data_IF_236431135717
#
_entry.id   IF_236431135717
#
_cell.length_a   1.000
_cell.length_b   1.000
_cell.length_c   1.000
_cell.angle_alpha   90.00
_cell.angle_beta   90.00
_cell.angle_gamma   90.00
#
_symmetry.space_group_name_H-M   'P 1'
#
loop_
_entity.id
_entity.type
_entity.pdbx_description
1 polymer ?
#
# COMPACT_ATOMS: atom_id res chain seq x y z
N UNK A 1 -41.40 -65.92 14.83
CA UNK A 1 -41.21 -64.07 14.04
C UNK A 1 -41.01 -63.34 14.56
N UNK A 2 -39.87 -62.93 14.41
CA UNK A 2 -39.40 -61.52 14.61
C UNK A 2 -39.66 -60.48 13.55
N UNK A 3 -40.47 -59.39 13.53
CA UNK A 3 -40.84 -57.97 13.37
C UNK A 3 -39.53 -57.23 13.14
N UNK A 4 -38.77 -57.10 12.37
CA UNK A 4 -37.80 -55.77 11.79
C UNK A 4 -38.26 -54.60 11.75
N UNK A 5 -38.16 -54.13 12.74
CA UNK A 5 -38.25 -52.13 11.94
C UNK A 5 -37.30 -51.58 11.49
N UNK A 6 -37.83 -50.59 10.65
CA UNK A 6 -37.16 -50.21 9.31
C UNK A 6 -36.64 -48.94 9.88
N UNK A 7 -35.47 -48.63 9.98
CA UNK A 7 -34.75 -46.73 10.74
C UNK A 7 -35.06 -46.11 9.24
N UNK A 8 -35.97 -45.18 9.92
CA UNK A 8 -36.25 -43.77 8.47
C UNK A 8 -34.75 -43.25 9.28
N UNK A 9 -33.84 -42.97 8.18
CA UNK A 9 -32.60 -42.42 7.91
C UNK A 9 -32.95 -40.81 7.84
N UNK A 10 -33.26 -39.66 8.76
CA UNK A 10 -33.44 -38.33 8.11
C UNK A 10 -32.18 -37.62 7.67
N UNK A 11 -31.90 -37.85 6.61
CA UNK A 11 -31.01 -36.76 5.59
C UNK A 11 -31.47 -35.16 6.23
N UNK A 12 -30.19 -34.99 6.79
CA UNK A 12 -30.81 -33.29 7.18
C UNK A 12 -29.85 -32.86 6.09
N UNK A 13 -29.94 -32.21 4.82
CA UNK A 13 -29.28 -31.63 4.39
C UNK A 13 -29.41 -30.23 4.29
N UNK A 14 -28.05 -30.02 5.33
CA UNK A 14 -28.19 -28.48 5.33
C UNK A 14 -27.53 -28.15 4.39
N UNK A 15 -28.22 -26.92 4.01
CA UNK A 15 -27.73 -25.76 2.80
C UNK A 15 -27.13 -25.12 3.70
N UNK A 16 -25.64 -25.05 3.21
CA UNK A 16 -24.20 -24.19 3.61
C UNK A 16 -24.71 -23.24 2.60
N UNK A 17 -25.38 -21.44 3.63
CA UNK A 17 -25.10 -20.75 2.26
C UNK A 17 -23.72 -20.80 2.05
N UNK A 18 -23.57 -20.69 0.58
CA UNK A 18 -22.19 -20.25 0.19
C UNK A 18 -22.20 -19.05 -0.03
N UNK A 19 -21.26 -18.27 1.10
CA UNK A 19 -20.86 -17.05 0.48
C UNK A 19 -20.35 -16.44 -0.56
N UNK A 20 -20.61 -15.20 -0.90
CA UNK A 20 -19.81 -14.85 -2.35
C UNK A 20 -18.81 -15.56 -2.38
N UNK A 21 -18.34 -15.96 -3.99
CA UNK A 21 -16.68 -16.20 -3.29
C UNK A 21 -16.06 -15.11 -3.25
N UNK A 22 -14.67 -15.29 -2.96
CA UNK A 22 -13.86 -14.22 -2.69
C UNK A 22 -13.33 -13.58 -3.88
N UNK A 23 -13.26 -14.29 -4.85
CA UNK A 23 -13.01 -13.45 -6.20
C UNK A 23 -14.14 -12.30 -6.59
N UNK A 24 -15.32 -11.90 -6.00
CA UNK A 24 -16.61 -11.19 -5.74
C UNK A 24 -16.10 -10.36 -5.15
N UNK A 25 -15.37 -10.04 -4.19
CA UNK A 25 -15.50 -9.39 -3.29
C UNK A 25 -14.77 -8.00 -3.55
N UNK A 26 -15.27 -6.65 -3.43
CA UNK A 26 -14.90 -5.44 -3.70
C UNK A 26 -13.29 -4.99 -3.46
N UNK A 27 -13.10 -5.81 -2.47
CA UNK A 27 -11.36 -5.84 -1.72
C UNK A 27 -10.35 -6.57 -2.43
N UNK A 28 -10.60 -7.04 -3.13
CA UNK A 28 -9.83 -8.35 -4.05
C UNK A 28 -9.66 -6.90 -5.10
N UNK A 29 -10.67 -6.60 -5.87
CA UNK A 29 -10.11 -5.92 -7.21
C UNK A 29 -9.62 -4.83 -6.34
N UNK A 30 -10.03 -4.17 -5.22
CA UNK A 30 -8.80 -3.60 -4.94
C UNK A 30 -7.65 -3.39 -4.81
N UNK A 31 -7.22 -4.99 -4.09
CA UNK A 31 -5.97 -5.46 -3.72
C UNK A 31 -5.12 -5.48 -5.17
N UNK A 32 -5.36 -6.04 -6.10
CA UNK A 32 -4.93 -6.12 -7.07
C UNK A 32 -4.68 -4.59 -8.08
N UNK A 33 -5.48 -3.74 -7.84
CA UNK A 33 -5.67 -2.72 -8.54
C UNK A 33 -4.78 -1.43 -8.10
N UNK A 34 -4.50 -1.66 -6.75
CA UNK A 34 -3.34 -0.86 -5.85
C UNK A 34 -1.66 -1.42 -6.15
N UNK A 35 -1.85 -2.64 -5.98
CA UNK A 35 -0.44 -4.14 -5.78
C UNK A 35 0.21 -3.91 -7.70
N UNK A 36 -0.75 -3.51 -8.87
CA UNK A 36 -0.57 -3.54 -9.81
C UNK A 36 -0.73 -2.65 -10.81
N UNK A 37 -1.75 -1.95 -10.63
CA UNK A 37 -1.82 -0.72 -11.22
C UNK A 37 -0.66 0.63 -10.92
N UNK A 38 -1.24 1.34 -11.68
CA UNK A 38 0.23 2.58 -11.30
C UNK A 38 -0.54 4.02 -12.06
N UNK A 39 -0.45 5.27 -11.26
CA UNK A 39 -1.39 6.07 -11.67
C UNK A 39 -1.03 6.88 -12.36
N UNK A 40 0.41 6.63 -12.93
CA UNK A 40 0.90 7.43 -14.50
C UNK A 40 1.59 6.27 -15.26
N UNK A 41 1.72 6.28 -16.40
CA UNK A 41 2.18 5.06 -17.12
C UNK A 41 1.35 3.54 -17.84
N UNK A 42 1.66 2.80 -17.94
CA UNK A 42 1.56 1.50 -18.18
C UNK A 42 1.53 0.52 -16.62
N UNK A 43 -0.24 -0.03 -16.45
CA UNK A 43 -0.26 -0.77 -15.56
C UNK A 43 1.00 -1.99 -15.34
N UNK A 44 1.19 -2.06 -14.32
CA UNK A 44 2.27 -2.85 -14.15
C UNK A 44 1.81 -4.64 -14.28
N UNK A 45 2.62 -5.82 -14.82
CA UNK A 45 1.81 -7.37 -14.78
C UNK A 45 2.59 -7.68 -13.47
N UNK A 46 3.66 -7.05 -12.67
CA UNK A 46 3.91 -8.33 -11.07
C UNK A 46 3.88 -6.81 -10.27
N UNK A 47 3.90 -7.96 -9.47
CA UNK A 47 4.09 -7.14 -7.56
C UNK A 47 5.91 -6.86 -7.71
N UNK A 48 5.90 -5.04 -7.38
CA UNK A 48 7.20 -5.35 -6.87
C UNK A 48 6.91 -4.53 -5.50
N UNK A 49 7.97 -5.34 -4.55
CA UNK A 49 8.40 -4.86 -3.02
C UNK A 49 10.27 -4.48 -3.03
N UNK A 50 10.19 -4.00 -1.53
CA UNK A 50 11.91 -4.22 -1.47
C UNK A 50 11.67 -5.65 -0.45
N UNK A 51 13.40 -5.69 -0.84
CA UNK A 51 13.55 -7.21 0.12
C UNK A 51 14.84 -7.03 1.17
N UNK A 52 15.12 -5.82 1.19
CA UNK A 52 15.93 -5.76 2.06
C UNK A 52 15.83 -4.34 3.29
N UNK A 53 15.70 -4.08 4.49
CA UNK A 53 15.56 -2.75 5.12
C UNK A 53 15.68 -1.73 3.90
N UNK A 54 14.88 -0.87 4.52
CA UNK A 54 14.62 0.45 3.78
C UNK A 54 15.21 1.37 4.44
N UNK A 55 16.01 2.17 3.90
CA UNK A 55 16.36 3.79 4.76
C UNK A 55 15.85 4.97 4.30
N UNK A 56 15.41 5.28 4.96
CA UNK A 56 14.97 6.84 4.26
C UNK A 56 15.36 8.32 4.86
N UNK A 57 15.45 9.33 3.57
CA UNK A 57 15.99 10.06 3.40
C UNK A 57 15.36 11.46 3.27
N UNK A 58 15.35 12.39 4.81
CA UNK A 58 14.36 14.06 4.06
C UNK A 58 15.36 14.90 4.09
N UNK A 59 15.27 15.55 3.05
CA UNK A 59 16.42 16.37 2.53
C UNK A 59 15.61 17.63 2.37
N UNK A 60 16.49 18.79 3.47
CA UNK A 60 16.50 20.45 4.00
C UNK A 60 14.89 20.70 3.56
N UNK A 61 13.64 19.59 4.48
CA UNK A 61 12.23 20.14 5.30
C UNK A 61 12.25 20.68 6.43
N UNK A 62 11.45 21.80 6.40
CA UNK A 62 10.73 22.45 7.46
C UNK A 62 10.52 21.70 8.32
N UNK A 63 10.42 22.13 9.64
CA UNK A 63 10.17 21.07 10.84
C UNK A 63 8.68 20.50 10.92
N UNK A 64 7.91 21.19 10.18
CA UNK A 64 6.46 20.62 9.92
C UNK A 64 6.20 19.34 9.60
N UNK A 65 6.93 19.43 7.84
CA UNK A 65 7.16 18.24 6.81
C UNK A 65 7.53 17.39 7.32
N UNK A 66 8.63 17.36 8.38
CA UNK A 66 9.96 16.65 9.03
C UNK A 66 8.61 15.66 9.62
N UNK A 67 8.35 16.51 10.97
CA UNK A 67 7.30 15.55 11.57
C UNK A 67 6.25 14.75 10.89
N UNK A 68 5.46 15.11 9.97
CA UNK A 68 4.92 14.84 9.33
C UNK A 68 5.13 13.20 8.32
N UNK A 69 6.45 13.46 8.05
CA UNK A 69 7.58 12.34 7.24
C UNK A 69 7.65 11.41 8.39
N UNK A 70 7.99 11.84 9.99
CA UNK A 70 8.29 10.54 10.65
C UNK A 70 7.24 10.32 11.15
N UNK A 71 5.76 10.86 11.49
CA UNK A 71 4.66 10.26 11.70
C UNK A 71 4.62 9.24 10.94
N UNK A 72 4.37 9.77 9.99
CA UNK A 72 3.92 8.76 8.50
C UNK A 72 4.74 7.41 8.59
N UNK A 73 6.01 7.10 8.88
CA UNK A 73 7.26 6.66 8.90
C UNK A 73 6.58 5.13 9.71
N UNK A 74 6.08 6.27 11.30
CA UNK A 74 6.06 5.25 12.45
C UNK A 74 4.83 4.66 12.03
N UNK A 75 3.70 5.07 11.59
CA UNK A 75 2.58 4.28 11.16
C UNK A 75 2.67 2.88 10.64
N UNK A 76 3.39 3.35 8.97
CA UNK A 76 3.72 2.49 8.77
C UNK A 76 4.87 0.97 9.01
N UNK A 77 5.99 1.76 9.96
CA UNK A 77 6.44 1.07 10.78
C UNK A 77 5.92 0.08 11.60
N UNK A 78 4.90 0.60 11.89
CA UNK A 78 3.67 -0.50 13.05
C UNK A 78 3.03 -1.22 12.37
N UNK A 79 2.08 -0.65 11.26
CA UNK A 79 1.79 -1.60 9.64
C UNK A 79 2.41 -3.34 9.70
N UNK A 80 4.10 -2.40 9.32
CA UNK A 80 4.88 -3.98 8.76
C UNK A 80 5.61 -4.41 10.06
N UNK A 81 5.30 -4.04 11.45
CA UNK A 81 5.37 -4.93 12.51
C UNK A 81 5.19 -6.49 12.70
N UNK A 82 6.26 -7.20 12.49
CA UNK A 82 6.08 -8.67 12.55
C UNK A 82 5.83 -9.04 10.93
N UNK A 83 6.36 -8.40 9.81
CA UNK A 83 6.76 -8.91 8.62
C UNK A 83 8.53 -9.59 8.74
N UNK A 84 8.70 -9.01 9.68
CA UNK A 84 10.17 -9.65 9.64
C UNK A 84 11.22 -9.24 8.56
N UNK A 85 11.03 -8.56 8.07
CA UNK A 85 11.50 -8.47 6.10
C UNK A 85 12.09 -6.55 5.99
N UNK A 86 11.52 -6.11 6.75
CA UNK A 86 11.18 -4.24 6.12
C UNK A 86 11.31 -3.47 7.51
N UNK A 87 12.74 -3.12 7.44
CA UNK A 87 12.96 -1.98 8.69
C UNK A 87 13.00 -0.77 7.99
N UNK A 88 12.03 0.15 8.62
CA UNK A 88 12.35 1.65 7.92
C UNK A 88 13.67 2.20 8.99
N UNK A 89 14.57 2.55 8.58
CA UNK A 89 15.56 3.51 9.33
C UNK A 89 15.67 5.18 8.53
N UNK A 90 15.35 5.95 9.21
CA UNK A 90 16.23 7.14 9.00
C UNK A 90 17.73 7.54 9.36
N UNK A 91 17.90 8.22 7.91
CA UNK A 91 19.36 8.68 7.79
C UNK A 91 19.65 10.09 7.82
N UNK A 92 20.70 10.41 8.38
CA UNK A 92 21.41 11.74 8.16
C UNK A 92 21.82 11.72 6.78
N UNK A 93 21.82 12.98 6.59
CA UNK A 93 21.74 13.67 5.11
C UNK A 93 23.50 13.58 4.70
N UNK A 94 24.28 13.68 6.06
CA UNK A 94 25.58 13.53 6.30
C UNK A 94 26.13 12.25 5.54
N UNK A 95 25.26 11.42 5.48
CA UNK A 95 25.84 10.05 5.67
C UNK A 95 25.65 8.97 4.22
N UNK A 96 24.95 9.83 3.36
CA UNK A 96 24.13 9.20 2.47
C UNK A 96 24.47 9.90 0.79
N UNK A 97 24.53 8.98 -0.23
CA UNK A 97 24.71 9.86 -1.32
C UNK A 97 22.59 9.64 -1.81
N UNK A 98 22.25 11.20 -1.71
CA UNK A 98 21.26 11.14 -2.41
C UNK A 98 20.85 10.80 -3.70
N UNK A 99 19.94 10.12 -3.89
CA UNK A 99 19.28 9.02 -4.88
C UNK A 99 20.32 7.55 -4.99
N UNK A 100 20.66 6.97 -3.85
CA UNK A 100 21.74 6.11 -4.32
C UNK A 100 20.19 4.91 -3.89
N UNK A 101 20.66 3.61 -4.21
CA UNK A 101 19.86 2.46 -4.57
C UNK A 101 19.61 2.28 -2.64
N UNK A 102 18.55 1.30 -2.17
CA UNK A 102 18.04 1.13 -1.21
C UNK A 102 17.57 2.42 0.11
N UNK A 103 17.10 3.51 -0.82
CA UNK A 103 16.60 4.65 -0.13
C UNK A 103 15.10 5.17 -0.90
N UNK A 104 14.48 5.63 0.52
CA UNK A 104 13.33 6.81 -0.14
C UNK A 104 13.64 7.84 0.09
N UNK A 105 13.71 8.88 -0.85
CA UNK A 105 14.49 9.76 -0.49
C UNK A 105 13.75 11.09 -0.77
N UNK A 106 13.23 11.62 0.45
CA UNK A 106 11.95 12.53 0.64
C UNK A 106 12.25 13.88 0.30
N UNK A 107 11.91 15.05 -0.59
CA UNK A 107 11.74 16.19 -0.85
C UNK A 107 10.83 16.95 -0.20
N UNK A 108 11.00 17.91 0.66
CA UNK A 108 9.92 19.08 1.08
C UNK A 108 10.12 19.98 -0.16
N UNK A 109 9.33 19.64 -1.63
CA UNK A 109 9.18 20.85 -2.48
C UNK A 109 7.74 19.98 -2.88
N UNK A 110 6.94 21.30 -3.35
CA UNK A 110 6.02 21.12 -4.12
C UNK A 110 6.32 20.62 -5.76
N UNK A 111 5.39 19.58 -6.50
CA UNK A 111 5.18 19.15 -7.17
C UNK A 111 5.36 19.81 -8.79
N UNK A 112 4.62 21.25 -8.41
CA UNK A 112 4.83 21.73 -9.37
C UNK A 112 6.37 23.21 -10.06
N UNK A 113 7.11 22.37 -8.54
CA UNK A 113 8.30 23.18 -8.90
C UNK A 113 9.89 21.82 -9.05
N UNK A 114 9.18 20.54 -9.07
CA UNK A 114 10.14 19.77 -8.76
C UNK A 114 10.45 19.29 -10.06
N UNK A 115 10.25 18.91 -11.17
CA UNK A 115 10.11 18.53 -12.69
C UNK A 115 12.03 18.47 -12.53
N UNK A 116 12.92 19.63 -12.34
CA UNK A 116 14.18 19.46 -12.66
C UNK A 116 14.93 18.38 -11.65
N UNK A 117 15.07 18.64 -10.43
CA UNK A 117 15.08 17.93 -8.82
C UNK A 117 14.84 16.07 -9.54
N UNK A 118 13.51 15.93 -9.91
CA UNK A 118 12.97 14.81 -10.21
C UNK A 118 14.19 13.85 -11.38
N UNK A 119 14.16 14.71 -12.41
CA UNK A 119 14.96 14.37 -13.18
C UNK A 119 16.56 13.88 -13.01
N UNK A 120 16.96 15.03 -12.00
CA UNK A 120 18.26 15.16 -11.35
C UNK A 120 18.52 13.50 -10.74
N UNK A 121 17.31 12.97 -10.09
CA UNK A 121 17.25 11.97 -9.32
C UNK A 121 16.81 10.64 -10.03
N UNK A 122 16.87 11.35 -11.80
CA UNK A 122 15.93 10.06 -12.80
C UNK A 122 14.68 9.34 -12.29
N UNK A 123 14.03 10.51 -11.43
CA UNK A 123 12.45 10.19 -11.04
C UNK A 123 11.43 10.83 -12.67
N UNK A 124 9.98 10.44 -12.74
CA UNK A 124 9.18 10.93 -13.39
C UNK A 124 8.81 12.13 -13.23
N UNK A 125 8.63 13.33 -14.09
CA UNK A 125 8.65 14.66 -13.74
C UNK A 125 6.94 14.69 -12.84
N UNK A 126 6.97 15.24 -12.25
CA UNK A 126 5.68 15.25 -10.76
C UNK A 126 4.25 16.21 -11.63
N UNK A 127 3.41 15.11 -11.74
CA UNK A 127 2.33 16.14 -11.88
C UNK A 127 1.80 17.60 -11.35
N UNK A 128 1.85 18.71 -12.10
CA UNK A 128 1.87 20.01 -11.58
C UNK A 128 0.73 20.58 -10.67
N UNK A 129 -0.65 19.51 -10.74
CA UNK A 129 -1.86 20.00 -10.19
C UNK A 129 -1.22 19.00 -7.95
N UNK A 130 -0.31 18.28 -8.39
CA UNK A 130 -0.52 17.01 -7.04
C UNK A 130 0.04 17.80 -5.82
N UNK A 131 -0.52 17.27 -4.58
CA UNK A 131 0.09 17.95 -3.26
C UNK A 131 0.62 17.04 -3.04
N UNK A 132 1.24 15.79 -3.26
CA UNK A 132 2.14 14.52 -3.27
C UNK A 132 3.10 14.01 -4.48
N UNK A 133 3.72 13.50 -5.19
CA UNK A 133 4.23 12.75 -5.88
C UNK A 133 5.24 11.54 -5.62
N UNK A 134 5.22 10.64 -5.82
CA UNK A 134 6.18 9.29 -5.74
C UNK A 134 6.60 9.09 -7.20
N UNK A 135 7.77 8.34 -7.00
CA UNK A 135 8.59 7.96 -8.06
C UNK A 135 9.14 6.06 -7.49
N UNK A 136 8.76 5.02 -7.88
CA UNK A 136 9.96 4.18 -7.45
C UNK A 136 10.29 3.50 -9.02
N UNK A 137 11.78 2.68 -8.72
CA UNK A 137 12.90 1.88 -9.78
C UNK A 137 12.81 0.81 -9.03
N UNK A 138 12.52 -0.08 -9.68
CA UNK A 138 12.97 -1.44 -9.30
C UNK A 138 13.99 -2.28 -10.48
N UNK A 139 14.10 -3.30 -9.92
CA UNK A 139 15.11 -4.20 -10.69
C UNK A 139 14.71 -5.31 -12.04
N UNK A 140 15.22 -5.80 -12.90
CA UNK A 140 14.61 -7.04 -13.18
C UNK A 140 13.99 -8.31 -12.59
N UNK A 141 14.29 -8.04 -11.40
CA UNK A 141 13.93 -8.93 -10.45
C UNK A 141 12.61 -8.46 -9.84
N UNK A 142 11.94 -7.77 -10.30
CA UNK A 142 10.68 -6.99 -9.39
C UNK A 142 11.35 -6.21 -8.48
N UNK A 143 12.02 -6.36 -7.30
CA UNK A 143 12.69 -5.89 -6.17
C UNK A 143 12.90 -4.44 -6.01
N UNK A 144 12.25 -3.86 -5.05
CA UNK A 144 12.14 -1.97 -5.44
C UNK A 144 14.13 -2.02 -4.78
N UNK A 145 14.57 -0.96 -5.85
CA UNK A 145 15.96 -0.39 -5.60
C UNK A 145 15.76 1.02 -4.70
N UNK A 146 14.58 1.88 -5.13
CA UNK A 146 14.70 3.14 -5.00
C UNK A 146 13.60 3.90 -5.20
N UNK A 147 13.13 4.42 -4.11
CA UNK A 147 11.87 5.73 -4.43
C UNK A 147 12.76 7.11 -3.86
N UNK A 148 11.94 8.17 -5.11
CA UNK A 148 12.19 9.50 -4.53
C UNK A 148 10.55 9.95 -4.21
N UNK A 149 10.31 11.07 -3.23
CA UNK A 149 9.00 11.27 -2.90
C UNK A 149 8.74 12.96 -3.09
N UNK A 150 8.30 13.85 -3.55
CA UNK A 150 7.82 15.23 -3.15
C UNK A 150 6.74 15.21 -2.34
N UNK A 151 6.22 15.82 -1.19
CA UNK A 151 5.47 16.52 -0.50
C UNK A 151 5.68 17.92 -0.32
N UNK A 152 4.32 18.70 -1.29
CA UNK A 152 4.23 20.29 -1.13
C UNK A 152 4.38 20.59 0.60
N UNK A 153 5.53 21.58 0.93
CA UNK A 153 5.39 22.12 2.21
C UNK A 153 4.24 23.18 2.66
N UNK A 154 4.00 23.83 1.97
CA UNK A 154 2.73 24.81 1.84
C UNK A 154 1.22 24.06 2.01
N UNK A 155 0.89 23.11 1.88
CA UNK A 155 -0.28 22.41 2.56
C UNK A 155 -0.16 22.69 3.52
N UNK A 156 -2.23 22.42 4.23
CA UNK A 156 -2.43 22.61 5.69
C UNK A 156 -1.69 21.62 6.11
N UNK A 157 -1.92 21.50 7.51
CA UNK A 157 -1.14 20.40 8.88
C UNK A 157 -2.10 19.06 8.16
N UNK A 158 -3.65 19.24 7.95
CA UNK A 158 -4.15 17.83 7.92
C UNK A 158 -3.57 16.75 6.52
N UNK A 159 -3.66 17.66 5.70
CA UNK A 159 -3.14 17.65 4.18
C UNK A 159 -1.96 17.13 3.88
N UNK A 160 -0.90 17.77 4.52
CA UNK A 160 0.53 17.67 4.88
C UNK A 160 0.87 16.20 5.80
N UNK A 161 -0.33 15.91 6.96
CA UNK A 161 -0.12 14.75 6.88
C UNK A 161 -0.38 13.58 6.49
N UNK A 162 -1.58 13.21 5.40
CA UNK A 162 -2.25 12.66 4.73
C UNK A 162 -1.51 12.08 3.80
N UNK A 163 -0.85 13.66 2.80
CA UNK A 163 -0.39 13.07 1.77
C UNK A 163 1.25 12.85 1.89
N UNK A 164 1.67 13.13 2.97
CA UNK A 164 2.81 12.40 3.36
C UNK A 164 2.95 10.82 3.41
N UNK A 165 1.65 10.64 4.37
CA UNK A 165 1.59 8.85 4.73
C UNK A 165 1.25 8.29 3.36
N UNK A 166 0.73 8.72 2.28
CA UNK A 166 0.13 7.97 1.20
C UNK A 166 1.30 8.03 0.15
N UNK A 167 2.45 9.17 -0.03
CA UNK A 167 3.29 9.08 -0.77
C UNK A 167 4.38 8.10 -0.02
N UNK A 168 4.67 8.04 0.99
CA UNK A 168 5.66 6.64 1.60
C UNK A 168 4.62 5.34 1.43
N UNK A 169 3.18 5.26 1.34
CA UNK A 169 2.84 4.09 1.35
C UNK A 169 2.68 3.55 0.03
N UNK A 170 2.54 4.78 -0.61
CA UNK A 170 3.28 4.09 -2.53
C UNK A 170 4.04 3.74 -2.69
N UNK A 171 5.34 4.46 -2.02
CA UNK A 171 6.55 4.21 -1.95
C UNK A 171 7.31 2.93 -1.43
N UNK A 172 6.86 1.99 -0.65
CA UNK A 172 6.46 0.85 -0.30
C UNK A 172 6.42 -0.13 -1.59
N UNK A 173 5.58 0.22 -2.62
CA UNK A 173 5.15 -0.85 -3.19
C UNK A 173 3.43 -0.84 -3.95
N UNK A 174 2.60 -0.46 -2.98
CA UNK A 174 1.01 -0.29 -3.58
C UNK A 174 1.15 1.22 -4.31
N UNK A 175 0.90 1.05 -5.51
CA UNK A 175 1.24 2.21 -6.50
C UNK A 175 -0.08 2.86 -6.61
N UNK A 176 -0.74 2.90 -6.80
CA UNK A 176 -2.16 3.06 -7.64
C UNK A 176 -3.57 3.40 -6.68
N UNK A 177 -4.31 4.60 -7.02
CA UNK A 177 -5.80 4.96 -6.40
C UNK A 177 -6.16 4.03 -6.03
N UNK A 178 -7.20 4.32 -5.72
CA UNK A 178 -8.63 3.46 -6.18
C UNK A 178 -10.10 4.01 -5.85
N UNK A 179 -10.92 4.08 -6.77
CA UNK A 179 -12.09 4.80 -6.13
C UNK A 179 -12.89 3.42 -5.45
N UNK A 180 -12.69 2.15 -5.20
CA UNK A 180 -13.23 1.01 -4.72
C UNK A 180 -13.43 1.53 -3.25
N UNK A 181 -12.51 1.54 -2.37
CA UNK A 181 -12.72 1.38 -1.05
C UNK A 181 -12.77 2.92 -0.32
N UNK A 182 -13.76 3.69 0.16
CA UNK A 182 -13.54 4.65 0.61
C UNK A 182 -13.14 5.05 1.51
N UNK A 183 -12.91 3.84 2.85
CA UNK A 183 -12.02 3.77 3.79
C UNK A 183 -10.54 4.08 3.63
N UNK A 184 -9.99 3.75 2.56
CA UNK A 184 -8.47 3.36 2.51
C UNK A 184 -7.81 4.85 2.27
N UNK A 185 -6.47 4.54 2.35
CA UNK A 185 -5.87 5.84 2.05
C UNK A 185 -5.64 6.36 1.11
N UNK A 186 -5.54 5.11 0.29
CA UNK A 186 -5.69 5.06 -1.81
C UNK A 186 -6.93 5.87 -2.22
N UNK A 187 -7.86 6.28 -1.73
CA UNK A 187 -9.29 6.62 -2.23
C UNK A 187 -8.91 7.99 -2.48
N UNK A 188 -9.15 7.43 -4.48
CA UNK A 188 -9.45 9.02 -5.23
C UNK A 188 -11.02 9.19 -5.16
N UNK A 189 -11.06 9.93 -5.16
CA UNK A 189 -12.56 10.86 -5.08
C UNK A 189 -12.22 12.69 -5.12
N UNK A 190 -12.60 12.78 -6.24
CA UNK A 190 -12.78 14.67 -6.53
C UNK A 190 -13.37 15.44 -5.79
N UNK A 191 -13.75 14.59 -4.23
CA UNK A 191 -14.76 15.67 -3.35
C UNK A 191 -14.59 15.28 -2.06
N UNK A 192 -13.35 13.84 -1.82
CA UNK A 192 -13.10 13.40 -0.33
C UNK A 192 -11.85 13.24 0.06
N UNK A 193 -10.62 13.71 -1.29
CA UNK A 193 -9.23 13.40 -1.38
C UNK A 193 -9.09 14.25 0.21
N UNK A 194 -8.02 13.43 0.96
CA UNK A 194 -7.28 13.78 1.77
C UNK A 194 -7.99 13.97 3.43
N UNK A 195 -8.98 12.89 3.46
CA UNK A 195 -9.39 12.88 4.46
C UNK A 195 -8.88 12.36 5.84
N UNK A 196 -8.56 11.34 5.37
CA UNK A 196 -7.38 9.96 6.19
C UNK A 196 -5.70 10.25 6.64
N UNK A 197 -5.79 10.59 7.49
CA UNK A 197 -4.63 10.28 8.67
C UNK A 197 -3.73 9.22 9.14
N UNK A 198 -4.84 8.13 9.09
CA UNK A 198 -4.31 6.96 9.20
C UNK A 198 -4.11 5.63 8.10
N UNK A 199 -3.51 4.58 7.95
CA UNK A 199 -3.96 3.23 8.24
C UNK A 199 -5.55 2.71 8.12
N UNK A 200 -6.28 2.84 7.32
CA UNK A 200 -7.60 1.33 7.04
C UNK A 200 -7.39 0.28 6.96
N UNK A 201 -7.87 -0.72 7.74
CA UNK A 201 -8.19 -2.20 7.79
C UNK A 201 -7.24 -2.77 6.27
N UNK A 202 -7.90 -2.69 5.83
CA UNK A 202 -7.47 -3.09 4.12
C UNK A 202 -6.36 -2.29 3.71
N UNK A 203 -5.66 -1.17 3.41
CA UNK A 203 -4.39 -0.47 3.80
C UNK A 203 -3.30 -1.36 4.47
N UNK A 204 -3.46 -1.72 5.68
CA UNK A 204 -2.56 -2.81 6.71
C UNK A 204 -2.42 -3.59 6.07
N UNK A 205 -4.04 -4.22 5.90
CA UNK A 205 -3.86 -6.17 5.13
C UNK A 205 -3.06 -6.16 3.75
N UNK A 206 -3.06 -4.90 3.16
CA UNK A 206 -2.14 -5.35 1.60
C UNK A 206 -1.01 -4.92 1.75
N UNK A 207 -0.08 -4.15 2.50
CA UNK A 207 1.03 -4.22 3.19
C UNK A 207 1.33 -5.35 3.61
N UNK A 208 0.66 -6.33 5.03
CA UNK A 208 0.86 -7.09 4.97
C UNK A 208 0.92 -8.12 4.13
N UNK A 209 0.07 -8.13 3.20
CA UNK A 209 -0.13 -8.90 2.11
C UNK A 209 1.45 -9.12 0.99
N UNK A 210 1.75 -7.70 0.82
CA UNK A 210 2.98 -7.73 -0.05
C UNK A 210 4.16 -8.09 0.72
N UNK A 211 4.34 -7.93 2.00
CA UNK A 211 5.18 -8.16 2.87
C UNK A 211 5.50 -9.84 3.44
N UNK A 212 4.55 -10.41 3.51
CA UNK A 212 4.80 -11.59 3.87
C UNK A 212 4.15 -12.41 2.76
N UNK A 213 2.83 -12.37 2.15
CA UNK A 213 2.32 -13.26 1.23
C UNK A 213 2.89 -13.60 -0.06
N UNK A 214 3.49 -12.32 -0.76
CA UNK A 214 3.83 -11.96 -1.95
C UNK A 214 5.49 -11.96 -2.37
N UNK A 215 5.49 -12.26 -3.78
CA UNK A 215 7.02 -12.06 -3.53
C UNK A 215 7.18 -11.17 -4.63
N UNK A 216 8.57 -10.53 -5.12
CA UNK A 216 8.52 -10.04 -6.10
C UNK A 216 8.50 -11.00 -7.36
N UNK A 217 7.59 -10.29 -8.65
CA UNK A 217 7.30 -10.73 -9.52
C UNK A 217 6.29 -11.84 -9.58
N UNK A 218 5.76 -11.85 -8.32
CA UNK A 218 4.09 -11.99 -8.55
C UNK A 218 3.03 -11.64 -8.91
N UNK A 219 2.06 -12.31 -10.00
CA UNK A 219 1.08 -11.58 -10.68
C UNK A 219 -0.12 -11.60 -10.12
N UNK A 220 -1.64 -11.20 -10.51
CA UNK A 220 -2.76 -11.80 -10.19
C UNK A 220 -3.27 -12.74 -9.46
N UNK A 221 -2.46 -13.93 -10.28
CA UNK A 221 -2.75 -15.51 -9.57
C UNK A 221 -2.50 -15.44 -8.16
N UNK A 222 -1.46 -15.08 -8.18
CA UNK A 222 -0.26 -15.26 -6.70
C UNK A 222 -1.18 -14.34 -5.63
N UNK A 223 -1.63 -13.23 -6.13
CA UNK A 223 -2.28 -12.12 -5.33
C UNK A 223 -3.32 -12.85 -5.02
N UNK A 224 -4.23 -13.50 -5.94
CA UNK A 224 -5.97 -14.27 -6.00
C UNK A 224 -5.57 -15.19 -4.44
N UNK A 225 -4.17 -16.35 -4.92
CA UNK A 225 -3.98 -17.09 -3.62
C UNK A 225 -3.91 -16.59 -2.45
N UNK A 226 -2.68 -15.63 -2.58
CA UNK A 226 -2.01 -15.38 -0.96
C UNK A 226 -3.67 -14.75 0.02
N UNK A 227 -4.78 -13.66 -1.10
CA UNK A 227 -5.61 -13.36 -0.36
C UNK A 227 -6.28 -14.71 0.51
N UNK A 228 -7.07 -15.38 -0.63
CA UNK A 228 -7.60 -16.18 0.02
C UNK A 228 -7.24 -17.16 0.67
N UNK A 229 -5.59 -17.10 1.35
CA UNK A 229 -5.29 -17.72 2.43
C UNK A 229 -5.42 -17.05 3.70
N UNK A 230 -5.30 -15.85 4.00
CA UNK A 230 -4.80 -14.59 4.41
C UNK A 230 -5.87 -13.46 4.62
N UNK A 231 -6.65 -13.46 3.69
CA UNK A 231 -6.92 -11.79 3.98
C UNK A 231 -8.20 -12.04 4.74
N UNK A 232 -8.84 -11.07 5.89
CA UNK A 232 -9.96 -10.89 6.48
C UNK A 232 -10.88 -10.16 5.66
N UNK A 233 -12.04 -10.49 5.03
CA UNK A 233 -12.55 -9.25 4.66
C UNK A 233 -13.72 -8.77 5.13
N UNK A 234 -14.38 -8.05 5.32
CA UNK A 234 -14.98 -6.97 6.06
C UNK A 234 -16.02 -7.97 6.37
N UNK A 235 -17.29 -8.75 5.79
CA UNK A 235 -18.06 -9.12 6.26
C UNK A 235 -17.83 -10.61 7.22
N UNK A 236 -16.72 -10.80 7.14
CA UNK A 236 -16.17 -11.74 8.35
C UNK A 236 -15.98 -11.28 9.63
N UNK A 237 -15.78 -10.00 10.08
CA UNK A 237 -15.79 -9.23 10.95
C UNK A 237 -17.07 -9.21 11.62
N UNK A 238 -18.53 -8.91 10.86
CA UNK A 238 -19.24 -8.50 11.32
C UNK A 238 -20.51 -9.76 12.03
N UNK A 239 -20.01 -11.02 11.04
CA UNK A 239 -20.50 -12.26 11.73
C UNK A 239 -20.22 -12.68 12.70
N UNK A 240 -19.08 -12.53 13.49
CA UNK A 240 -18.39 -13.05 14.67
C UNK A 240 -18.71 -11.79 15.72
N UNK A 241 -19.83 -11.29 15.60
CA UNK A 241 -20.12 -9.79 16.95
C UNK A 241 -21.43 -10.16 17.11
N UNK A 242 -22.48 -11.52 16.57
CA UNK A 242 -23.16 -11.34 16.82
C UNK A 242 -23.09 -13.08 17.73
#
# INVERSE_FOLDING_TARGET
>A
MRRRSPWLALALTGCVAVGPSPQQHPEFDWAKSVLLGTEVGDARDAVVRWQKPIQYLVVAAPSNVRRAIDEAFAKLQQALSGTHRVELEHVATSDVRIGGDGFITVFAKAPRHAAALAKQHGAQPPQPAADGWFTIVWNHKFELTRAVVFVDPDLTEKWLRHTALEEMFQALGPSNDSPVIRDSLLFESSTMAGSHDGLARVDQQVLWLLYRGLQPGDRATEIERAMQRSWVFADAISATQD
#
